data_IF_858505247733
#
_entry.id   IF_858505247733
#
_cell.length_a   1.000
_cell.length_b   1.000
_cell.length_c   1.000
_cell.angle_alpha   90.00
_cell.angle_beta   90.00
_cell.angle_gamma   90.00
#
_symmetry.space_group_name_H-M   'P 1'
#
loop_
_entity.id
_entity.type
_entity.pdbx_description
1 polymer ?
#
# COMPACT_ATOMS: atom_id res chain seq x y z
N UNK A 1 13.88 6.17 6.89
CA UNK A 1 12.99 6.88 7.18
C UNK A 1 13.20 6.94 8.17
N UNK A 2 12.57 8.66 8.18
CA UNK A 2 12.44 9.41 9.96
C UNK A 2 11.30 9.58 9.66
N UNK A 3 10.57 9.54 11.19
CA UNK A 3 9.27 9.62 11.77
C UNK A 3 9.16 10.94 12.39
N UNK A 4 8.16 11.75 12.53
CA UNK A 4 8.05 12.58 13.54
C UNK A 4 6.48 12.48 14.60
N UNK A 5 7.21 12.60 15.39
CA UNK A 5 6.23 12.19 16.59
C UNK A 5 5.32 13.61 16.86
N UNK A 6 4.08 13.57 17.25
CA UNK A 6 3.19 14.86 17.66
C UNK A 6 3.53 15.96 17.96
N UNK A 7 5.30 16.23 18.66
CA UNK A 7 5.74 17.11 18.64
C UNK A 7 7.11 17.28 18.14
N UNK A 8 6.86 17.02 16.82
CA UNK A 8 7.64 17.29 15.72
C UNK A 8 8.92 16.72 15.96
N UNK A 9 9.70 15.96 16.87
CA UNK A 9 10.97 15.41 17.04
C UNK A 9 11.21 14.12 15.74
N UNK A 10 12.49 14.20 15.34
CA UNK A 10 12.56 13.52 14.46
C UNK A 10 13.45 12.58 15.03
N UNK A 11 12.56 10.82 14.96
CA UNK A 11 13.15 9.64 15.54
C UNK A 11 13.78 8.21 13.82
N UNK A 12 14.80 8.17 14.64
CA UNK A 12 15.31 6.88 13.43
C UNK A 12 14.38 5.78 13.46
N UNK A 13 13.00 5.01 12.85
CA UNK A 13 12.67 4.11 13.06
C UNK A 13 13.34 2.41 12.48
N UNK A 14 13.23 2.06 13.41
CA UNK A 14 13.50 0.45 12.91
C UNK A 14 12.10 -0.30 12.71
N UNK A 15 12.22 -1.20 11.79
CA UNK A 15 11.06 -1.81 10.56
C UNK A 15 10.04 -2.30 11.74
N UNK A 16 10.22 -2.44 13.27
CA UNK A 16 8.89 -2.71 13.90
C UNK A 16 7.74 -1.76 14.44
N UNK A 17 8.19 -0.02 13.90
CA UNK A 17 7.82 1.31 14.88
C UNK A 17 6.58 1.69 14.00
N UNK A 18 6.65 1.34 12.11
CA UNK A 18 5.94 1.66 10.89
C UNK A 18 4.43 0.59 10.96
N UNK A 19 3.70 0.42 12.45
CA UNK A 19 2.69 -0.02 12.64
C UNK A 19 1.46 0.92 11.91
N UNK A 20 0.47 0.55 11.35
CA UNK A 20 -0.57 1.30 10.70
C UNK A 20 -1.44 0.76 11.28
N UNK A 21 -1.93 -0.03 12.98
CA UNK A 21 -2.74 -0.37 13.76
C UNK A 21 -2.73 0.94 14.91
N UNK A 22 -2.05 1.77 15.34
CA UNK A 22 -2.41 3.00 16.06
C UNK A 22 -3.15 3.37 15.33
N UNK A 23 -3.09 4.39 14.24
CA UNK A 23 -4.17 5.12 13.24
C UNK A 23 -5.62 4.13 13.62
N UNK A 24 -5.61 3.22 12.84
CA UNK A 24 -6.63 2.24 12.55
C UNK A 24 -7.47 1.88 13.49
N UNK A 25 -7.10 1.64 14.99
CA UNK A 25 -7.57 1.18 16.03
C UNK A 25 -8.01 2.24 16.71
N UNK A 26 -7.89 3.67 16.59
CA UNK A 26 -7.81 4.63 17.27
C UNK A 26 -9.83 5.41 16.97
N UNK A 27 -10.82 4.79 17.68
CA UNK A 27 -12.17 5.42 17.69
C UNK A 27 -12.25 6.80 17.10
N UNK A 28 -11.66 7.64 17.72
CA UNK A 28 -11.56 8.95 17.15
C UNK A 28 -11.33 9.45 15.52
N UNK A 29 -10.41 8.82 15.27
CA UNK A 29 -9.90 8.75 13.97
C UNK A 29 -10.63 7.78 13.13
N UNK A 30 -11.16 6.87 13.22
CA UNK A 30 -11.90 5.39 12.16
C UNK A 30 -12.94 5.40 13.62
N UNK A 31 -13.89 6.09 13.58
CA UNK A 31 -15.58 5.44 14.41
C UNK A 31 -16.29 4.11 13.95
N UNK A 32 -16.58 3.18 15.11
CA UNK A 32 -16.88 1.85 15.13
C UNK A 32 -18.24 2.14 15.78
N UNK A 33 -18.91 3.05 15.99
CA UNK A 33 -19.94 2.91 16.52
C UNK A 33 -20.63 3.71 15.62
N UNK A 34 -21.88 3.35 15.37
CA UNK A 34 -23.07 3.84 14.91
C UNK A 34 -23.57 5.10 14.96
N UNK A 35 -23.66 6.10 14.28
CA UNK A 35 -24.05 7.26 14.18
C UNK A 35 -23.01 8.55 14.89
N UNK A 36 -21.57 8.35 14.69
CA UNK A 36 -20.92 8.97 14.48
C UNK A 36 -20.10 9.05 13.34
N UNK A 37 -19.85 10.46 12.86
CA UNK A 37 -19.16 10.89 11.81
C UNK A 37 -17.41 11.06 11.53
N UNK A 38 -17.48 10.83 10.92
CA UNK A 38 -15.71 10.61 10.45
C UNK A 38 -15.49 12.09 11.37
N UNK A 39 -13.88 12.40 11.80
CA UNK A 39 -13.95 13.84 12.34
C UNK A 39 -13.31 15.08 10.71
N UNK A 40 -13.57 16.33 10.79
CA UNK A 40 -13.48 16.88 9.65
C UNK A 40 -11.56 16.85 9.49
N UNK A 41 -11.00 16.42 10.63
CA UNK A 41 -9.27 16.31 10.54
C UNK A 41 -8.84 14.71 10.39
N UNK A 42 -9.75 14.33 9.17
CA UNK A 42 -9.44 13.48 8.42
C UNK A 42 -8.33 13.04 7.36
N UNK A 43 -7.09 13.38 7.96
CA UNK A 43 -6.26 13.24 7.42
C UNK A 43 -5.44 12.32 6.96
N UNK A 44 -5.69 10.90 7.26
CA UNK A 44 -5.34 9.99 8.00
C UNK A 44 -5.44 9.12 6.91
N UNK A 45 -6.16 9.22 5.68
CA UNK A 45 -6.54 8.03 4.88
C UNK A 45 -5.09 7.96 4.12
N UNK A 46 -4.82 8.98 3.63
CA UNK A 46 -3.44 8.86 2.73
C UNK A 46 -2.23 8.76 3.48
N UNK A 47 -2.07 9.31 4.82
CA UNK A 47 -0.77 8.46 5.68
C UNK A 47 -1.37 6.87 5.99
N UNK A 48 -1.86 6.61 5.96
CA UNK A 48 -2.01 5.17 6.38
C UNK A 48 -1.55 4.28 4.84
N UNK A 49 -2.21 4.88 4.11
CA UNK A 49 -1.90 4.52 2.55
C UNK A 49 -0.33 4.22 2.34
N UNK A 50 0.09 5.60 2.80
CA UNK A 50 2.04 6.02 2.16
C UNK A 50 2.37 4.54 3.64
N UNK A 51 2.34 4.16 4.29
CA UNK A 51 2.54 2.99 5.64
C UNK A 51 2.46 1.69 4.90
N UNK A 52 1.36 1.82 4.27
CA UNK A 52 0.88 0.66 3.47
C UNK A 52 1.71 -0.07 2.04
N UNK A 53 2.15 1.36 1.61
CA UNK A 53 2.87 1.26 0.70
C UNK A 53 4.17 0.85 0.58
N UNK A 54 4.85 1.53 1.72
CA UNK A 54 6.59 1.08 2.19
C UNK A 54 6.53 -0.15 2.52
N UNK A 55 5.58 -0.82 3.40
CA UNK A 55 5.23 -2.23 3.84
C UNK A 55 5.16 -2.95 3.00
N UNK A 56 4.37 -3.12 1.69
CA UNK A 56 4.75 -3.56 0.21
C UNK A 56 5.78 -3.48 -0.48
N UNK A 57 6.48 -2.24 -0.71
CA UNK A 57 7.68 -2.33 -1.17
C UNK A 57 9.10 -2.87 -0.69
N UNK A 58 8.65 -2.98 0.86
CA UNK A 58 10.02 -3.65 1.82
C UNK A 58 9.58 -5.05 1.26
N UNK A 59 8.74 -5.90 1.54
CA UNK A 59 8.06 -7.36 0.78
C UNK A 59 8.40 -7.83 -0.18
N UNK A 60 8.13 -6.68 -0.80
CA UNK A 60 8.56 -6.72 -2.71
C UNK A 60 10.67 -7.19 -2.73
N UNK A 61 11.12 -5.96 -1.78
CA UNK A 61 12.89 -5.92 -1.82
C UNK A 61 13.56 -7.25 -1.06
N UNK A 62 12.86 -7.23 0.09
CA UNK A 62 13.91 -7.81 1.29
C UNK A 62 12.94 -9.06 1.24
N UNK A 63 12.07 -9.87 1.05
CA UNK A 63 11.47 -10.58 1.33
C UNK A 63 10.85 -11.64 -0.28
N UNK A 64 11.23 -11.01 -0.96
CA UNK A 64 10.41 -12.08 -2.02
C UNK A 64 10.99 -13.21 -2.38
N UNK A 65 12.44 -13.11 -2.01
CA UNK A 65 13.03 -14.94 -2.68
C UNK A 65 11.97 -16.10 -1.19
N UNK A 66 11.77 -15.76 0.31
CA UNK A 66 10.90 -16.10 1.22
C UNK A 66 9.30 -16.25 0.83
N UNK A 67 8.73 -14.96 0.17
CA UNK A 67 7.21 -14.77 -0.95
C UNK A 67 7.17 -16.00 -1.92
N UNK A 68 8.19 -16.41 -2.69
CA UNK A 68 8.56 -16.99 -3.93
C UNK A 68 8.56 -18.69 -3.24
N UNK A 69 9.56 -18.31 -2.21
CA UNK A 69 10.13 -20.04 -1.56
C UNK A 69 8.49 -20.62 -0.91
N UNK A 70 7.46 -19.81 -0.63
CA UNK A 70 6.07 -20.24 -0.17
C UNK A 70 5.06 -20.07 -0.65
N UNK A 71 5.38 -19.84 -2.34
CA UNK A 71 4.61 -19.73 -3.42
C UNK A 71 3.16 -18.82 -3.01
N UNK A 72 3.69 -17.58 -2.14
CA UNK A 72 2.79 -16.49 -1.74
C UNK A 72 2.51 -15.30 -2.79
N UNK A 73 3.61 -15.47 -3.88
CA UNK A 73 3.88 -14.25 -4.59
C UNK A 73 2.24 -14.17 -5.30
N UNK A 74 1.48 -14.88 -5.92
CA UNK A 74 0.74 -14.31 -6.79
C UNK A 74 -0.28 -13.42 -5.77
N UNK A 75 -0.66 -14.03 -4.56
CA UNK A 75 -1.36 -13.19 -3.45
C UNK A 75 -0.58 -12.04 -2.66
N UNK A 76 0.72 -11.83 -3.14
CA UNK A 76 1.19 -10.41 -2.78
C UNK A 76 0.85 -9.60 -4.31
N UNK A 77 1.42 -10.48 -5.28
CA UNK A 77 0.85 -8.78 -6.62
C UNK A 77 -0.94 -8.93 -7.00
N UNK A 78 -1.44 -9.90 -6.67
CA UNK A 78 -2.81 -9.24 -6.61
C UNK A 78 -3.25 -8.22 -5.51
N UNK A 79 -2.67 -8.73 -4.24
CA UNK A 79 -2.88 -7.53 -2.88
C UNK A 79 -2.71 -6.15 -3.95
N UNK A 80 -1.05 -6.03 -4.10
CA UNK A 80 -0.59 -4.86 -4.63
C UNK A 80 -1.16 -4.15 -5.70
N UNK A 81 -1.51 -4.85 -6.81
CA UNK A 81 -2.32 -4.29 -8.07
C UNK A 81 -3.80 -3.54 -7.35
N UNK A 82 -4.56 -4.08 -6.28
CA UNK A 82 -5.81 -3.72 -5.87
C UNK A 82 -5.01 -2.11 -5.05
N UNK A 83 -4.14 -2.25 -4.45
CA UNK A 83 -3.85 -1.45 -3.40
C UNK A 83 -3.57 -0.10 -4.55
N UNK A 84 -2.78 -0.67 -5.33
CA UNK A 84 -2.56 0.60 -6.69
C UNK A 84 -3.54 0.92 -7.41
N UNK A 85 -4.25 0.18 -7.61
CA UNK A 85 -5.57 1.12 -8.27
C UNK A 85 -6.29 1.62 -7.11
N UNK A 86 -6.85 1.35 -6.26
CA UNK A 86 -7.81 2.13 -4.91
C UNK A 86 -7.09 3.66 -4.83
N UNK A 87 -5.63 3.59 -4.07
CA UNK A 87 -5.09 4.76 -4.22
C UNK A 87 -4.64 5.98 -5.68
N UNK A 88 -4.81 5.29 -6.37
CA UNK A 88 -5.06 5.97 -7.70
C UNK A 88 -6.38 6.85 -7.92
N UNK A 89 -7.25 5.87 -7.79
CA UNK A 89 -8.80 5.84 -8.11
C UNK A 89 -9.06 7.14 -7.08
N UNK A 90 -8.54 7.32 -5.69
CA UNK A 90 -9.10 8.17 -4.65
C UNK A 90 -8.30 9.29 -4.84
N UNK A 91 -6.54 9.58 -5.53
CA UNK A 91 -5.43 10.12 -5.19
C UNK A 91 -5.20 10.28 -3.80
N UNK A 92 -5.13 9.26 -3.20
CA UNK A 92 -4.13 8.69 -1.87
C UNK A 92 -2.64 8.51 -1.29
N UNK A 93 -2.08 8.72 -2.77
CA UNK A 93 -0.66 8.50 -2.43
C UNK A 93 0.07 9.76 -3.50
N UNK A 94 0.87 10.16 -3.33
CA UNK A 94 2.10 11.20 -4.63
C UNK A 94 2.56 10.45 -5.52
N UNK A 95 2.11 11.06 -6.70
CA UNK A 95 3.17 9.60 -7.69
C UNK A 95 4.87 9.63 -7.70
N UNK A 96 5.28 10.49 -6.75
CA UNK A 96 6.76 9.99 -6.27
C UNK A 96 6.80 9.07 -5.07
N UNK A 97 5.72 8.70 -4.53
CA UNK A 97 6.11 7.11 -3.16
C UNK A 97 5.58 5.88 -4.60
N UNK A 98 5.00 6.04 -5.43
CA UNK A 98 4.66 4.70 -6.66
C UNK A 98 5.68 4.74 -6.97
N UNK A 99 6.51 6.14 -7.72
CA UNK A 99 7.11 5.67 -8.49
C UNK A 99 8.23 4.90 -8.52
N UNK A 100 8.96 4.44 -7.42
CA UNK A 100 9.82 3.12 -7.54
C UNK A 100 8.80 2.03 -7.25
N UNK A 101 7.82 1.93 -8.00
CA UNK A 101 6.83 0.55 -8.41
C UNK A 101 6.34 0.60 -9.56
N UNK A 102 6.77 1.01 -10.79
CA UNK A 102 6.41 1.70 -11.49
C UNK A 102 6.34 0.52 -12.66
N UNK A 103 7.40 0.20 -12.45
CA UNK A 103 8.09 -1.10 -13.27
C UNK A 103 7.32 -1.95 -13.23
N UNK A 104 6.84 -2.41 -12.02
CA UNK A 104 6.11 -3.50 -11.41
C UNK A 104 4.54 -3.74 -11.65
N UNK A 105 3.71 -2.09 -11.83
CA UNK A 105 2.93 -1.90 -11.78
C UNK A 105 2.16 -2.27 -13.41
N UNK A 106 3.44 -1.77 -14.26
CA UNK A 106 3.28 -2.01 -16.04
C UNK A 106 3.42 -3.01 -15.90
N UNK A 107 4.02 -4.33 -15.74
CA UNK A 107 4.24 -5.69 -15.39
C UNK A 107 3.24 -6.02 -15.06
N UNK A 108 2.81 -5.84 -14.04
CA UNK A 108 1.22 -6.99 -13.30
C UNK A 108 0.34 -6.37 -14.47
N UNK A 109 -0.01 -4.71 -14.87
CA UNK A 109 -1.71 -4.61 -15.46
C UNK A 109 -1.20 -4.84 -16.77
N UNK A 110 -0.20 -5.00 -17.56
CA UNK A 110 0.24 -5.36 -18.70
C UNK A 110 0.33 -6.64 -19.24
N UNK A 111 -0.37 -7.57 -18.23
CA UNK A 111 -0.62 -8.81 -18.80
C UNK A 111 -1.56 -9.07 -19.62
N UNK A 112 -1.67 -9.79 -20.39
CA UNK A 112 -3.19 -9.77 -21.02
C UNK A 112 -3.03 -11.15 -21.17
N UNK A 113 -3.77 -11.92 -20.33
CA UNK A 113 -4.43 -12.98 -20.83
C UNK A 113 -5.82 -13.23 -21.24
N UNK A 114 -5.47 -12.67 -22.53
CA UNK A 114 -6.73 -12.37 -23.28
C UNK A 114 -6.46 -13.79 -24.35
N UNK A 115 -7.22 -14.28 -25.06
CA UNK A 115 -7.09 -15.10 -25.95
C UNK A 115 -6.36 -14.68 -27.28
N UNK A 116 -5.40 -15.85 -27.12
CA UNK A 116 -4.70 -15.52 -28.69
C UNK A 116 -5.55 -15.45 -30.16
N UNK A 117 -5.61 -14.70 -31.12
CA UNK A 117 -6.70 -15.03 -32.47
C UNK A 117 -6.11 -15.83 -32.97
N UNK A 118 -6.12 -16.84 -32.68
CA UNK A 118 -5.91 -17.75 -33.54
C UNK A 118 -5.64 -17.60 -34.93
N UNK A 119 -4.26 -17.88 -35.93
CA UNK A 119 -4.30 -17.58 -36.88
C UNK A 119 -4.18 -18.94 -37.30
N UNK A 120 -5.69 -18.47 -38.40
CA UNK A 120 -6.41 -19.30 -39.11
C UNK A 120 -5.53 -19.37 -40.89
N UNK A 121 -4.28 -20.39 -41.02
CA UNK A 121 -4.15 -20.19 -42.36
C UNK A 121 -4.78 -22.06 -42.94
#
# INVERSE_FOLDING_TARGET
>A
YYWYDERGKKAKCTAPSISVQKPVTNEDVFPTKYGREFPSSFMSLGKICTYLCHVLDHIYRAHLKTTLALELHSHLNTLYIHFILFTREFNLLDAKETAVMDDLTEVLCSSPGGPTPAACS
#
